data_IF_882444425649
#
_entry.id   IF_882444425649
#
_cell.length_a   1.000
_cell.length_b   1.000
_cell.length_c   1.000
_cell.angle_alpha   90.00
_cell.angle_beta   90.00
_cell.angle_gamma   90.00
#
_symmetry.space_group_name_H-M   'P 1'
#
loop_
_entity.id
_entity.type
_entity.pdbx_description
1 polymer ?
#
# COMPACT_ATOMS: atom_id res chain seq x y z
N UNK A 1 20.15 -27.10 -9.96
CA UNK A 1 19.21 -27.14 -8.72
C UNK A 1 18.88 -28.11 -8.46
N UNK A 2 18.98 -28.31 -6.41
CA UNK A 2 18.33 -29.71 -5.92
C UNK A 2 17.64 -29.25 -4.81
N UNK A 3 16.98 -28.36 -4.72
CA UNK A 3 15.84 -28.42 -3.88
C UNK A 3 14.58 -28.17 -4.72
N UNK A 4 13.91 -28.88 -3.78
CA UNK A 4 12.30 -29.05 -4.08
C UNK A 4 11.47 -27.69 -3.56
N UNK A 5 11.01 -27.13 -4.75
CA UNK A 5 9.95 -25.87 -4.82
C UNK A 5 9.03 -26.37 -3.29
N UNK A 6 8.46 -25.96 -2.20
CA UNK A 6 7.20 -26.61 -1.17
C UNK A 6 5.95 -26.44 -2.66
N UNK A 7 4.86 -27.72 -2.16
CA UNK A 7 4.10 -28.05 -2.56
C UNK A 7 3.16 -27.13 -3.26
N UNK A 8 2.39 -26.15 -2.19
CA UNK A 8 1.74 -24.83 -2.28
C UNK A 8 2.19 -24.27 -3.54
N UNK A 9 3.42 -23.87 -3.46
CA UNK A 9 3.96 -22.52 -4.25
C UNK A 9 4.05 -22.85 -5.65
N UNK A 10 4.32 -24.37 -5.64
CA UNK A 10 4.07 -25.07 -7.25
C UNK A 10 3.12 -25.20 -7.74
N UNK A 11 1.98 -25.69 -6.76
CA UNK A 11 0.62 -25.42 -7.48
C UNK A 11 0.35 -24.49 -7.89
N UNK A 12 0.63 -22.83 -6.82
CA UNK A 12 0.55 -21.48 -7.60
C UNK A 12 0.85 -21.05 -8.94
N UNK A 13 2.24 -21.51 -9.23
CA UNK A 13 3.39 -21.25 -10.25
C UNK A 13 2.40 -21.98 -11.43
N UNK A 14 2.03 -23.32 -11.39
CA UNK A 14 0.79 -23.81 -12.36
C UNK A 14 -0.29 -23.39 -12.85
N UNK A 15 -1.04 -23.16 -11.43
CA UNK A 15 -2.38 -22.32 -12.00
C UNK A 15 -2.14 -20.93 -12.35
N UNK A 16 -1.01 -20.24 -11.83
CA UNK A 16 -1.28 -18.97 -11.78
C UNK A 16 -0.19 -18.16 -12.68
N UNK A 17 1.31 -18.85 -12.19
CA UNK A 17 2.49 -18.25 -12.68
C UNK A 17 2.98 -17.23 -12.84
N UNK A 18 2.61 -16.84 -11.54
CA UNK A 18 3.27 -15.23 -10.98
C UNK A 18 2.10 -14.03 -10.98
N UNK A 19 2.54 -13.10 -11.32
CA UNK A 19 1.03 -11.79 -11.31
C UNK A 19 0.82 -11.32 -9.99
N UNK A 20 0.45 -10.47 -9.79
CA UNK A 20 -0.34 -9.43 -8.58
C UNK A 20 -1.76 -10.24 -8.01
N UNK A 21 -1.67 -10.52 -6.25
CA UNK A 21 -2.67 -10.63 -5.79
C UNK A 21 -3.50 -9.83 -5.94
N UNK A 22 -4.66 -10.43 -5.72
CA UNK A 22 -6.40 -9.30 -5.32
C UNK A 22 -6.78 -10.00 -4.11
N UNK A 23 -6.57 -9.61 -3.05
CA UNK A 23 -6.34 -8.50 -2.41
C UNK A 23 -4.82 -8.61 -2.20
N UNK A 24 -4.04 -7.61 -1.72
CA UNK A 24 -2.25 -7.55 -2.01
C UNK A 24 -2.14 -6.80 -1.09
N UNK A 25 -2.55 -6.41 0.35
CA UNK A 25 -1.97 -6.46 1.38
C UNK A 25 -1.28 -7.26 2.91
N UNK A 26 -0.90 -7.46 3.29
CA UNK A 26 -0.22 -8.14 4.15
C UNK A 26 0.17 -7.49 5.49
N UNK A 27 -0.45 -8.20 6.87
CA UNK A 27 0.36 -7.46 8.09
C UNK A 27 1.64 -8.41 8.44
N UNK A 28 3.00 -7.58 9.39
CA UNK A 28 3.70 -8.47 9.93
C UNK A 28 3.76 -7.80 11.37
N UNK A 29 4.73 -8.30 12.30
CA UNK A 29 5.23 -8.13 13.19
C UNK A 29 7.08 -7.44 12.83
N UNK A 30 7.34 -6.28 12.65
CA UNK A 30 8.75 -5.83 12.55
C UNK A 30 9.97 -6.25 13.57
N UNK A 31 10.86 -6.25 13.20
CA UNK A 31 12.16 -5.78 14.15
C UNK A 31 11.71 -5.48 15.57
N UNK A 32 11.23 -4.44 15.92
CA UNK A 32 10.82 -3.60 17.23
C UNK A 32 9.66 -4.22 17.93
N UNK A 33 8.96 -5.25 17.44
CA UNK A 33 8.13 -6.04 17.72
C UNK A 33 6.56 -5.12 17.38
N UNK A 34 6.37 -4.46 16.80
CA UNK A 34 5.42 -3.65 16.11
C UNK A 34 4.38 -4.22 15.06
N UNK A 35 3.10 -4.33 14.87
CA UNK A 35 2.58 -4.52 13.65
C UNK A 35 2.98 -3.40 12.51
N UNK A 36 2.69 -3.93 11.05
CA UNK A 36 3.20 -2.85 10.62
C UNK A 36 2.44 -3.63 8.96
N UNK A 37 2.60 -2.97 7.75
CA UNK A 37 1.35 -3.33 6.48
C UNK A 37 2.44 -3.38 5.84
N UNK A 38 2.69 -3.61 4.39
CA UNK A 38 2.92 -3.67 3.32
C UNK A 38 2.36 -4.52 2.05
N UNK A 39 2.18 -4.40 0.34
CA UNK A 39 1.83 -4.64 -0.32
C UNK A 39 2.52 -5.42 -0.90
N UNK A 40 1.86 -6.68 -1.33
CA UNK A 40 2.74 -7.35 -2.81
C UNK A 40 2.76 -6.40 -3.92
N UNK A 41 3.73 -6.18 -4.59
CA UNK A 41 3.75 -5.61 -5.84
C UNK A 41 3.69 -6.94 -7.06
N UNK A 42 4.05 -7.64 -6.92
CA UNK A 42 4.15 -8.72 -7.62
C UNK A 42 4.74 -9.91 -6.92
N UNK A 43 3.78 -11.58 -7.27
CA UNK A 43 4.71 -12.77 -7.64
C UNK A 43 5.74 -13.14 -8.57
N UNK A 44 6.69 -13.68 -8.92
CA UNK A 44 7.41 -14.05 -9.59
C UNK A 44 6.73 -15.44 -9.98
N UNK A 45 7.12 -15.43 -11.90
CA UNK A 45 6.70 -16.42 -12.57
C UNK A 45 7.64 -16.92 -13.14
N UNK A 46 7.01 -18.15 -13.98
CA UNK A 46 8.51 -18.81 -15.01
C UNK A 46 8.14 -18.63 -16.22
N UNK A 47 9.17 -19.08 -17.09
CA UNK A 47 9.26 -18.86 -18.45
C UNK A 47 9.46 -17.95 -19.45
N UNK A 48 9.69 -17.95 -20.52
CA UNK A 48 10.71 -16.80 -21.72
C UNK A 48 9.65 -15.62 -21.77
N UNK A 49 8.47 -15.80 -21.51
CA UNK A 49 7.33 -14.62 -21.52
C UNK A 49 6.90 -13.68 -20.29
N UNK A 50 7.74 -14.35 -19.11
CA UNK A 50 7.81 -13.47 -17.66
C UNK A 50 8.84 -12.34 -18.30
N UNK A 51 8.85 -11.16 -17.84
CA UNK A 51 9.69 -10.05 -18.21
C UNK A 51 10.87 -10.64 -16.57
N UNK A 52 12.00 -10.00 -17.23
CA UNK A 52 13.07 -10.47 -16.34
C UNK A 52 12.78 -9.83 -15.13
N UNK A 53 12.74 -8.78 -15.13
CA UNK A 53 12.11 -8.33 -13.40
C UNK A 53 11.36 -9.18 -12.99
N UNK A 54 10.74 -10.08 -13.29
CA UNK A 54 9.74 -10.82 -12.80
C UNK A 54 9.47 -12.34 -12.65
N UNK A 55 10.84 -12.38 -13.35
CA UNK A 55 11.13 -13.63 -13.62
C UNK A 55 11.86 -14.56 -12.59
N UNK A 56 11.26 -15.53 -12.16
CA UNK A 56 11.72 -16.45 -10.80
C UNK A 56 13.28 -16.82 -11.08
N UNK A 57 13.31 -17.34 -11.82
CA UNK A 57 15.12 -17.66 -12.30
C UNK A 57 15.80 -16.69 -12.57
N UNK A 58 15.55 -15.83 -13.18
CA UNK A 58 16.46 -14.41 -13.33
C UNK A 58 16.72 -13.54 -11.90
N UNK A 59 16.14 -13.53 -11.30
CA UNK A 59 15.20 -12.66 -10.08
C UNK A 59 16.17 -13.78 -9.07
N UNK A 60 16.49 -14.62 -8.49
CA UNK A 60 17.33 -15.37 -7.71
C UNK A 60 18.34 -15.38 -8.30
N UNK A 61 19.34 -14.89 -9.47
CA UNK A 61 20.38 -14.85 -10.06
C UNK A 61 20.66 -13.51 -9.35
N UNK A 62 19.63 -12.90 -9.43
CA UNK A 62 20.12 -11.94 -9.10
C UNK A 62 20.40 -11.54 -7.43
N UNK A 63 19.77 -12.25 -7.42
CA UNK A 63 20.02 -12.12 -5.36
C UNK A 63 20.98 -13.40 -4.49
N UNK A 64 21.35 -13.75 -5.31
CA UNK A 64 22.30 -14.85 -4.79
C UNK A 64 23.16 -14.05 -4.74
N UNK A 65 23.50 -14.37 -3.39
CA UNK A 65 24.65 -14.25 -2.13
C UNK A 65 24.34 -13.17 -1.24
N UNK A 66 22.77 -12.09 -1.81
CA UNK A 66 22.26 -11.30 -0.96
C UNK A 66 21.39 -11.45 0.27
N UNK A 67 20.78 -12.75 -0.47
CA UNK A 67 19.56 -13.24 0.23
C UNK A 67 20.33 -14.74 1.06
N UNK A 68 19.78 -14.93 2.36
CA UNK A 68 20.53 -15.89 2.54
C UNK A 68 19.83 -17.48 2.04
N UNK A 69 20.99 -18.21 1.68
CA UNK A 69 20.63 -19.52 0.18
C UNK A 69 19.76 -20.49 0.58
N UNK A 70 19.19 -20.51 1.75
CA UNK A 70 18.31 -21.77 2.07
C UNK A 70 16.72 -20.81 1.73
N UNK A 71 16.60 -19.56 1.60
CA UNK A 71 15.25 -18.76 0.85
C UNK A 71 15.12 -18.72 -0.62
N UNK A 72 14.26 -18.38 -0.97
CA UNK A 72 14.00 -18.03 -2.67
C UNK A 72 13.45 -16.78 -2.63
N UNK A 73 13.32 -15.83 -3.40
CA UNK A 73 12.76 -14.72 -3.55
C UNK A 73 11.56 -14.99 -4.79
N UNK A 74 10.31 -14.83 -4.20
CA UNK A 74 9.47 -15.47 -5.29
C UNK A 74 8.12 -14.02 -5.46
N UNK A 75 8.92 -13.05 -4.72
CA UNK A 75 8.13 -11.48 -5.35
C UNK A 75 8.55 -10.52 -4.55
N UNK A 76 8.20 -9.29 -4.57
CA UNK A 76 8.52 -8.05 -4.34
C UNK A 76 7.76 -7.40 -4.16
N UNK A 77 8.17 -6.13 -2.94
CA UNK A 77 6.86 -4.92 -2.80
C UNK A 77 7.23 -4.08 -3.22
N UNK A 78 5.84 -2.91 -3.55
CA UNK A 78 6.80 -1.39 -3.83
C UNK A 78 8.06 -0.73 -3.54
N UNK A 79 8.59 -1.69 -2.40
CA UNK A 79 9.24 -0.72 -1.51
C UNK A 79 11.08 -0.91 -2.08
N UNK A 80 11.20 -2.08 -2.74
CA UNK A 80 12.30 -3.11 -3.13
C UNK A 80 12.56 -4.06 -2.39
N UNK A 81 11.62 -4.51 -1.30
CA UNK A 81 11.90 -5.87 -0.72
C UNK A 81 11.01 -6.73 -1.17
N UNK A 82 11.78 -8.38 -0.92
CA UNK A 82 11.57 -9.79 -1.15
C UNK A 82 10.37 -10.38 -0.29
N UNK A 83 9.63 -10.96 -1.02
CA UNK A 83 8.61 -11.67 -0.09
C UNK A 83 9.38 -13.15 -0.42
N UNK A 84 10.28 -14.13 0.51
CA UNK A 84 11.09 -14.65 0.23
C UNK A 84 10.27 -16.52 0.70
N UNK A 85 10.30 -17.61 0.45
CA UNK A 85 10.16 -19.37 0.98
C UNK A 85 11.14 -19.24 0.98
N UNK A 86 11.58 -19.97 2.25
CA UNK A 86 12.34 -21.43 2.36
C UNK A 86 12.16 -22.69 2.05
N UNK A 87 13.36 -22.59 0.84
CA UNK A 87 13.10 -24.12 -0.24
C UNK A 87 13.52 -25.30 0.69
N UNK A 88 14.70 -24.96 1.63
CA UNK A 88 15.60 -26.06 2.27
C UNK A 88 15.61 -25.58 3.95
N UNK A 89 16.12 -26.56 4.95
CA UNK A 89 16.06 -26.68 6.32
C UNK A 89 14.88 -26.69 6.99
N UNK A 90 15.05 -26.52 8.85
CA UNK A 90 13.67 -26.64 9.07
C UNK A 90 12.69 -25.89 9.13
N UNK A 91 13.08 -24.44 8.20
CA UNK A 91 11.55 -23.30 7.83
C UNK A 91 11.22 -23.85 6.47
N UNK A 92 11.23 -25.13 5.60
CA UNK A 92 10.75 -25.19 4.14
C UNK A 92 9.34 -24.59 4.61
N UNK A 93 9.05 -23.78 3.37
CA UNK A 93 7.57 -23.57 3.38
C UNK A 93 7.12 -22.00 4.00
N UNK A 94 8.13 -21.74 4.68
CA UNK A 94 7.77 -20.65 4.97
C UNK A 94 8.05 -19.72 4.86
N UNK A 95 7.47 -18.62 4.69
CA UNK A 95 7.56 -16.56 4.45
C UNK A 95 8.38 -16.26 4.91
N UNK A 96 9.06 -15.24 4.70
CA UNK A 96 9.60 -14.05 4.79
C UNK A 96 9.71 -12.93 4.21
N UNK A 97 9.99 -12.05 4.71
CA UNK A 97 9.79 -10.36 3.97
C UNK A 97 11.46 -10.46 4.30
N UNK A 98 12.42 -10.05 2.96
CA UNK A 98 13.88 -9.56 3.57
C UNK A 98 14.12 -8.29 2.75
N UNK A 99 14.06 -7.20 4.35
CA UNK A 99 14.24 -5.96 3.89
C UNK A 99 15.71 -5.45 3.28
N UNK A 100 15.42 -4.78 2.51
CA UNK A 100 16.69 -4.51 0.93
C UNK A 100 17.49 -3.47 1.67
N UNK A 101 16.91 -2.76 2.84
CA UNK A 101 17.67 -1.55 3.26
C UNK A 101 18.68 -1.32 4.51
N UNK A 102 18.39 -3.30 5.02
CA UNK A 102 19.13 -3.40 5.88
C UNK A 102 19.90 -4.65 5.62
N UNK A 103 20.80 -4.96 4.63
CA UNK A 103 21.27 -5.76 3.73
C UNK A 103 22.62 -5.89 4.16
N UNK A 104 22.80 -7.19 4.80
CA UNK A 104 24.30 -7.57 5.54
C UNK A 104 25.51 -8.39 4.57
N UNK A 105 26.76 -8.43 4.68
CA UNK A 105 27.48 -8.76 4.29
C UNK A 105 28.29 -10.00 5.05
N UNK A 106 28.15 -11.01 5.19
CA UNK A 106 27.63 -12.07 4.51
C UNK A 106 26.06 -12.08 4.73
N UNK A 107 25.41 -12.29 4.42
CA UNK A 107 23.48 -12.57 4.54
C UNK A 107 23.63 -13.13 5.48
N UNK A 108 22.46 -12.74 6.52
CA UNK A 108 22.05 -13.01 7.63
C UNK A 108 20.57 -13.31 7.45
N UNK A 109 20.12 -13.36 8.58
CA UNK A 109 18.06 -13.34 9.06
C UNK A 109 17.93 -11.97 10.00
N UNK A 110 18.65 -11.09 10.29
CA UNK A 110 18.85 -9.86 10.73
C UNK A 110 17.62 -9.32 10.43
N UNK A 111 17.88 -9.11 8.76
CA UNK A 111 16.49 -8.69 7.91
C UNK A 111 15.79 -9.44 7.15
N UNK A 112 15.32 -10.82 7.97
CA UNK A 112 14.40 -11.67 7.73
C UNK A 112 13.19 -11.59 8.38
N UNK A 113 12.17 -10.86 8.36
CA UNK A 113 11.32 -10.78 9.05
C UNK A 113 10.25 -12.11 8.55
N UNK A 114 9.49 -12.50 9.73
CA UNK A 114 8.76 -13.69 9.34
C UNK A 114 7.21 -13.55 8.66
N UNK A 115 6.71 -13.88 7.75
CA UNK A 115 5.64 -13.51 7.65
C UNK A 115 3.91 -14.81 7.88
N UNK A 116 4.71 -15.76 7.32
CA UNK A 116 3.77 -16.97 7.40
C UNK A 116 4.30 -18.42 8.06
N UNK A 117 3.80 -19.54 8.13
CA UNK A 117 4.12 -20.62 8.11
C UNK A 117 3.77 -21.33 6.94
N UNK A 118 3.13 -21.04 6.11
CA UNK A 118 2.69 -21.66 4.64
C UNK A 118 2.53 -20.48 3.40
N UNK A 119 2.48 -20.92 2.08
CA UNK A 119 2.45 -19.97 1.07
C UNK A 119 0.90 -20.14 1.65
N UNK A 120 -0.24 -20.87 1.44
CA UNK A 120 -1.65 -20.65 1.32
C UNK A 120 -1.97 -19.76 2.69
N UNK A 121 -1.41 -20.20 3.56
CA UNK A 121 -1.34 -19.34 4.54
C UNK A 121 -1.42 -17.31 4.89
N UNK A 122 0.18 -17.28 4.05
CA UNK A 122 0.09 -16.19 3.39
C UNK A 122 -0.71 -15.35 2.56
N UNK A 123 -1.07 -16.11 1.35
CA UNK A 123 -1.90 -15.99 0.38
C UNK A 123 -3.58 -15.25 1.23
N UNK A 124 -3.84 -16.34 1.64
CA UNK A 124 -5.35 -16.07 2.53
C UNK A 124 -5.01 -14.93 3.63
N UNK A 125 -4.30 -14.69 4.16
CA UNK A 125 -4.24 -13.40 5.19
C UNK A 125 -4.06 -12.40 4.22
N UNK A 126 -3.98 -11.98 2.79
CA UNK A 126 -4.08 -10.85 2.16
C UNK A 126 -5.57 -10.30 2.45
N UNK A 127 -4.63 -9.13 2.58
CA UNK A 127 -6.72 -8.25 2.98
C UNK A 127 -6.12 -6.59 1.61
N UNK A 128 -7.28 -5.95 1.79
CA UNK A 128 -7.73 -4.67 1.44
C UNK A 128 -7.14 -3.77 2.54
N UNK A 129 -5.95 -3.15 1.17
CA UNK A 129 -5.24 -1.86 2.62
C UNK A 129 -6.62 -1.23 3.84
N UNK A 130 -6.29 -0.94 4.22
CA UNK A 130 -6.96 0.49 5.24
C UNK A 130 -7.16 1.81 4.33
N UNK A 131 -6.46 2.12 3.89
CA UNK A 131 -5.89 3.42 2.91
C UNK A 131 -6.66 3.39 1.84
N UNK A 132 -7.23 2.12 1.56
CA UNK A 132 -7.76 1.75 -0.22
C UNK A 132 -8.93 2.92 -0.48
N UNK A 133 -9.86 2.87 0.80
CA UNK A 133 -11.18 3.84 0.92
C UNK A 133 -10.81 4.87 0.99
N UNK A 134 -9.57 5.44 1.66
CA UNK A 134 -9.15 6.74 1.85
C UNK A 134 -8.52 6.94 0.71
N UNK A 135 -7.68 6.57 0.17
CA UNK A 135 -7.33 6.95 -1.52
C UNK A 135 -8.03 7.02 -2.21
N UNK A 136 -9.13 6.26 -2.74
CA UNK A 136 -10.08 6.28 -3.65
C UNK A 136 -11.17 7.59 -3.21
N UNK A 137 -11.39 7.60 -1.45
CA UNK A 137 -12.18 8.67 -1.54
C UNK A 137 -11.25 9.66 -2.24
N UNK A 138 -10.00 10.10 -1.53
CA UNK A 138 -8.84 11.21 -1.79
C UNK A 138 -8.99 11.54 -3.11
N UNK A 139 -9.12 10.67 -4.13
CA UNK A 139 -9.05 10.47 -5.77
C UNK A 139 -10.28 11.18 -5.87
N UNK A 140 -11.34 10.93 -5.39
CA UNK A 140 -12.73 11.44 -6.01
C UNK A 140 -12.84 12.99 -5.64
N UNK A 141 -12.10 13.64 -4.28
CA UNK A 141 -11.99 14.64 -3.60
C UNK A 141 -11.11 15.70 -4.79
N UNK A 142 -9.70 14.94 -5.34
CA UNK A 142 -9.07 15.56 -6.43
C UNK A 142 -9.77 16.12 -7.75
N UNK A 143 -10.80 14.75 -8.15
CA UNK A 143 -11.28 15.09 -9.03
C UNK A 143 -12.67 16.17 -8.83
N UNK A 144 -12.79 16.54 -7.70
CA UNK A 144 -14.39 17.40 -7.42
C UNK A 144 -15.77 16.82 -7.76
N UNK A 145 -15.19 15.31 -7.56
CA UNK A 145 -16.64 14.14 -8.09
C UNK A 145 -17.38 13.61 -7.08
N UNK A 146 -18.57 15.30 -6.77
CA UNK A 146 -19.05 14.41 -5.24
C UNK A 146 -19.65 12.90 -6.10
N UNK A 147 -20.40 12.99 -6.92
CA UNK A 147 -20.94 11.46 -7.33
C UNK A 147 -20.12 10.03 -6.74
N UNK A 148 -18.72 9.97 -7.48
CA UNK A 148 -17.83 9.14 -6.49
C UNK A 148 -17.56 9.06 -5.35
N UNK A 149 -17.53 10.14 -4.45
CA UNK A 149 -17.57 10.70 -3.32
C UNK A 149 -18.95 9.94 -2.21
N UNK A 150 -20.01 10.44 -2.93
CA UNK A 150 -21.42 9.57 -2.37
C UNK A 150 -21.05 8.25 -2.45
N UNK A 151 -20.42 7.95 -3.30
CA UNK A 151 -20.54 6.12 -3.58
C UNK A 151 -20.02 5.35 -2.54
N UNK A 152 -18.54 6.07 -2.70
CA UNK A 152 -17.52 5.32 -1.87
C UNK A 152 -17.87 5.88 -0.09
N UNK A 153 -18.37 7.12 0.30
CA UNK A 153 -18.76 7.13 1.62
C UNK A 153 -19.71 6.66 2.32
N UNK A 154 -18.97 6.04 3.28
CA UNK A 154 -20.60 5.28 3.85
C UNK A 154 -21.39 5.92 4.49
N UNK A 155 -22.43 5.84 5.21
CA UNK A 155 -23.79 6.59 5.64
C UNK A 155 -22.92 7.09 6.94
N UNK A 156 -22.35 6.57 7.68
CA UNK A 156 -21.97 6.95 9.28
C UNK A 156 -20.57 6.96 9.23
N UNK A 157 -19.58 7.02 8.34
CA UNK A 157 -18.80 8.02 8.20
C UNK A 157 -18.02 8.91 8.93
N UNK A 158 -17.19 8.61 10.22
CA UNK A 158 -16.13 10.09 10.51
C UNK A 158 -15.77 11.03 9.40
N UNK A 159 -16.35 11.97 8.82
CA UNK A 159 -16.07 13.10 8.90
C UNK A 159 -14.65 13.94 9.30
N UNK A 160 -14.38 13.86 10.30
CA UNK A 160 -12.79 14.13 10.99
C UNK A 160 -12.22 13.28 10.78
N UNK A 161 -12.30 11.93 10.23
CA UNK A 161 -11.20 11.16 10.54
C UNK A 161 -9.84 11.29 9.55
N UNK A 162 -8.53 11.61 10.36
CA UNK A 162 -7.54 11.93 9.08
C UNK A 162 -6.57 11.39 8.63
N UNK A 163 -6.66 11.64 7.27
CA UNK A 163 -5.23 10.60 6.60
C UNK A 163 -3.68 10.98 7.34
N UNK A 164 -3.10 10.14 6.58
CA UNK A 164 -1.20 9.97 7.54
C UNK A 164 -0.82 11.53 7.28
N UNK A 165 -1.42 12.41 6.69
CA UNK A 165 -0.65 13.52 7.22
C UNK A 165 -1.34 14.58 8.23
N UNK A 166 -2.30 13.69 8.60
CA UNK A 166 -3.27 14.43 9.87
C UNK A 166 -4.09 15.26 9.30
N UNK A 167 -5.08 15.17 7.80
CA UNK A 167 -5.70 16.23 7.27
C UNK A 167 -7.20 15.79 7.07
N UNK A 168 -8.25 16.08 7.43
CA UNK A 168 -9.51 15.79 6.93
C UNK A 168 -9.96 15.78 5.86
N UNK A 169 -11.15 14.78 5.31
CA UNK A 169 -11.29 15.48 3.97
C UNK A 169 -12.34 16.83 3.83
N UNK A 170 -12.25 17.33 4.73
CA UNK A 170 -12.73 18.92 4.10
C UNK A 170 -11.29 19.17 3.35
N UNK A 171 -10.30 19.39 4.71
CA UNK A 171 -9.17 20.14 4.26
C UNK A 171 -8.62 19.84 3.33
N UNK A 172 -8.64 18.44 2.92
CA UNK A 172 -7.78 17.69 1.47
C UNK A 172 -8.35 18.65 0.56
N UNK A 173 -10.16 18.71 0.70
CA UNK A 173 -10.67 20.00 -0.61
C UNK A 173 -10.65 21.38 -0.47
N UNK A 174 -10.75 21.24 0.63
CA UNK A 174 -9.90 22.73 0.79
C UNK A 174 -8.16 23.05 -0.05
N UNK A 175 -7.70 21.93 -0.27
CA UNK A 175 -6.33 21.91 -0.37
C UNK A 175 -6.24 21.81 -1.99
N UNK A 176 -7.39 20.80 -2.69
CA UNK A 176 -7.37 20.32 -3.90
C UNK A 176 -8.14 21.80 -4.81
N UNK A 177 -8.51 22.56 -4.52
CA UNK A 177 -9.24 23.07 -4.89
C UNK A 177 -10.87 22.82 -5.57
N UNK A 178 -11.32 22.07 -4.31
CA UNK A 178 -12.51 20.86 -4.82
C UNK A 178 -13.54 21.69 -4.51
N UNK A 179 -14.19 22.41 -4.91
CA UNK A 179 -15.17 23.60 -5.10
C UNK A 179 -16.25 22.67 -4.03
N UNK A 180 -17.00 21.73 -4.82
CA UNK A 180 -18.53 20.90 -5.35
C UNK A 180 -17.80 20.30 -3.58
N UNK A 181 -17.14 19.14 -4.13
CA UNK A 181 -16.90 18.16 -2.92
C UNK A 181 -16.50 19.27 -1.52
N UNK A 182 -16.21 20.17 -1.65
CA UNK A 182 -15.92 21.33 0.00
C UNK A 182 -17.67 21.55 0.23
N UNK A 183 -18.02 21.81 -0.63
CA UNK A 183 -19.61 22.24 -0.34
C UNK A 183 -20.28 21.66 0.51
N UNK A 184 -20.27 20.16 -0.62
CA UNK A 184 -20.82 18.76 -0.18
C UNK A 184 -20.23 18.05 1.00
N UNK A 185 -19.29 18.40 1.70
CA UNK A 185 -18.76 17.67 2.98
C UNK A 185 -19.15 18.30 3.91
N UNK A 186 -18.89 19.89 3.93
CA UNK A 186 -19.41 20.76 4.66
C UNK A 186 -21.05 21.00 5.18
N UNK A 187 -21.82 20.72 3.95
CA UNK A 187 -23.11 20.23 3.82
C UNK A 187 -23.37 18.98 4.74
N UNK A 188 -22.88 18.29 5.17
CA UNK A 188 -22.95 17.20 6.03
C UNK A 188 -22.43 17.07 7.14
N UNK A 189 -21.75 18.72 7.56
CA UNK A 189 -21.09 18.67 8.96
C UNK A 189 -19.84 18.47 9.19
N UNK A 190 -18.55 18.83 7.85
CA UNK A 190 -17.31 18.58 8.85
C UNK A 190 -17.21 19.70 8.55
N UNK A 191 -16.09 19.85 9.74
CA UNK A 191 -15.93 20.77 10.49
C UNK A 191 -14.76 21.63 9.59
N UNK A 192 -14.51 22.92 9.30
CA UNK A 192 -13.29 23.23 8.33
C UNK A 192 -12.03 23.79 9.12
N UNK A 193 -11.97 23.55 10.27
CA UNK A 193 -10.93 23.83 10.82
C UNK A 193 -9.81 24.70 10.73
N UNK A 194 -8.94 24.10 10.05
CA UNK A 194 -7.48 24.84 9.03
C UNK A 194 -7.87 24.91 7.71
N UNK A 195 -8.83 24.73 7.25
CA UNK A 195 -9.14 24.83 5.65
C UNK A 195 -9.08 25.81 5.57
N UNK A 196 -9.03 26.89 6.10
CA UNK A 196 -9.06 28.25 5.51
C UNK A 196 -7.62 29.01 5.17
N UNK A 197 -6.88 28.65 6.64
CA UNK A 197 -5.56 29.01 6.07
C UNK A 197 -4.62 28.00 5.36
N UNK A 198 -4.92 26.71 5.11
CA UNK A 198 -4.71 25.62 4.29
C UNK A 198 -4.85 26.47 2.48
N UNK A 199 -6.23 26.84 2.61
CA UNK A 199 -6.50 27.55 1.16
C UNK A 199 -5.72 28.60 0.74
N UNK A 200 -5.72 29.55 1.99
CA UNK A 200 -4.89 30.72 1.93
C UNK A 200 -3.45 30.88 1.33
N UNK A 201 -2.73 29.55 1.99
CA UNK A 201 -1.65 29.32 1.54
C UNK A 201 -1.47 28.64 0.49
N UNK A 202 -1.83 27.89 -0.30
CA UNK A 202 -1.83 27.40 -1.30
C UNK A 202 -2.51 28.48 -2.45
N UNK A 203 -3.25 29.86 -2.55
CA UNK A 203 -3.59 30.88 -3.25
C UNK A 203 -2.03 31.38 -3.14
N UNK A 204 -1.29 31.68 -1.85
CA UNK A 204 0.15 32.22 -2.71
C UNK A 204 0.68 31.43 -3.50
N UNK A 205 0.31 30.50 -4.37
CA UNK A 205 1.45 29.83 -5.56
C UNK A 205 0.37 29.06 -6.23
N UNK A 206 -1.13 29.46 -6.32
CA UNK A 206 -1.72 28.72 -7.00
C UNK A 206 -2.66 29.57 -7.17
N UNK A 207 -3.03 30.82 -7.96
CA UNK A 207 -3.86 32.02 -7.98
C UNK A 207 -5.80 31.32 -8.35
N UNK A 208 -5.87 30.50 -9.02
CA UNK A 208 -7.12 29.72 -9.18
C UNK A 208 -7.49 29.20 -7.70
N UNK A 209 -6.74 28.78 -6.65
CA UNK A 209 -7.22 28.53 -5.61
C UNK A 209 -7.63 29.82 -4.70
N UNK A 210 -8.01 31.25 -5.07
CA UNK A 210 -8.71 32.19 -4.47
C UNK A 210 -10.13 31.82 -4.67
N UNK A 211 -10.74 30.95 -5.21
CA UNK A 211 -12.15 30.81 -5.34
C UNK A 211 -12.56 29.89 -4.35
N UNK A 212 -11.12 29.06 -3.55
CA UNK A 212 -11.93 28.22 -2.71
C UNK A 212 -12.17 28.94 -1.42
N UNK A 213 -10.73 30.22 -0.89
CA UNK A 213 -10.74 31.24 -0.24
C UNK A 213 -11.66 31.72 0.21
N UNK A 214 -12.42 32.61 -0.92
CA UNK A 214 -14.21 33.19 -1.25
C UNK A 214 -15.04 32.28 -0.66
N UNK A 215 -15.02 30.85 -1.13
CA UNK A 215 -16.05 30.44 -0.71
C UNK A 215 -15.30 29.37 0.92
N UNK A 216 -14.90 29.34 1.21
CA UNK A 216 -14.65 28.62 3.01
C UNK A 216 -14.72 30.01 3.66
N UNK A 217 -14.15 31.26 3.49
CA UNK A 217 -15.00 32.64 3.93
C UNK A 217 -16.23 32.74 4.39
N UNK A 218 -16.62 32.61 3.11
CA UNK A 218 -18.01 32.65 2.91
C UNK A 218 -18.85 31.63 4.20
N UNK A 219 -18.86 30.41 3.78
CA UNK A 219 -19.34 29.31 4.98
C UNK A 219 -19.28 29.40 6.12
N UNK A 220 -18.08 30.23 6.40
CA UNK A 220 -17.45 29.98 8.09
C UNK A 220 -17.84 31.62 8.80
N UNK A 221 -18.61 32.59 8.34
CA UNK A 221 -18.93 34.04 8.90
C UNK A 221 -19.76 33.76 8.92
N UNK A 222 -20.89 32.65 8.84
CA UNK A 222 -22.36 32.69 9.57
C UNK A 222 -22.51 31.60 10.59
N UNK A 223 -21.55 31.14 11.43
CA UNK A 223 -21.61 29.74 12.57
C UNK A 223 -21.68 31.00 13.92
#
# INVERSE_FOLDING_TARGET
>A
MGCSLPNEYREFLVGHNGGRPVPYWFSYIDESGQEDTDGVSSLYGLGFWVPDYRNLQIVHQRFSGRIPPEILAIGDDPCGNQICIATQGERQGQLFLWNHEDEHTPPTYRNVIFLADTFNHFINGLHESQNNGITSLNIAIQKDNVADLEKLLAKDADLEETDQFGRTMLENAAIANALRAFEWLYSRGANPRNSLSLAQENARFFPEHERMVKLIAHLTQHQ
#
